data_IF_835190597295
#
_entry.id   IF_835190597295
#
_cell.length_a   1.000
_cell.length_b   1.000
_cell.length_c   1.000
_cell.angle_alpha   90.00
_cell.angle_beta   90.00
_cell.angle_gamma   90.00
#
_symmetry.space_group_name_H-M   'P 1'
#
loop_
_entity.id
_entity.type
_entity.pdbx_description
1 polymer ?
#
# COMPACT_ATOMS: atom_id res chain seq x y z
N UNK A 1 -10.02 -0.74 8.08
CA UNK A 1 -8.94 0.20 7.06
C UNK A 1 -8.29 -0.58 6.19
N UNK A 2 -9.09 0.41 4.66
CA UNK A 2 -8.97 -0.03 3.47
C UNK A 2 -8.43 1.17 2.50
N UNK A 3 -7.40 1.02 1.55
CA UNK A 3 -7.32 1.94 0.50
C UNK A 3 -7.50 1.20 -1.25
N UNK A 4 -7.98 2.35 -1.47
CA UNK A 4 -8.45 2.01 -3.13
C UNK A 4 -7.18 2.77 -3.55
N UNK A 5 -6.33 1.99 -4.53
CA UNK A 5 -5.39 2.29 -5.68
C UNK A 5 -6.02 2.07 -6.95
N UNK A 6 -5.25 2.61 -7.62
CA UNK A 6 -5.55 2.33 -8.94
C UNK A 6 -3.63 1.75 -9.85
N UNK A 7 -3.70 0.87 -10.73
CA UNK A 7 -2.76 0.68 -11.08
C UNK A 7 -2.44 1.31 -12.61
N UNK A 8 -1.55 1.89 -12.93
CA UNK A 8 -0.81 2.92 -13.20
C UNK A 8 -0.91 2.52 -14.84
N UNK A 9 -0.36 1.40 -15.42
CA UNK A 9 -0.31 0.76 -16.48
C UNK A 9 -1.95 0.23 -17.12
N UNK A 10 -2.67 0.05 -16.28
CA UNK A 10 -4.22 -0.96 -16.54
C UNK A 10 -5.28 0.00 -16.36
N UNK A 11 -4.89 0.86 -15.45
CA UNK A 11 -5.82 1.85 -14.96
C UNK A 11 -7.22 0.66 -13.90
N UNK A 12 -6.47 -0.12 -13.84
CA UNK A 12 -7.48 -0.95 -13.03
C UNK A 12 -7.27 -0.70 -11.49
N UNK A 13 -8.49 -0.92 -11.01
CA UNK A 13 -9.04 -0.24 -9.74
C UNK A 13 -8.51 -1.37 -8.26
N UNK A 14 -8.02 -1.31 -7.37
CA UNK A 14 -7.36 -2.09 -6.55
C UNK A 14 -7.87 -1.43 -4.97
N UNK A 15 -8.59 -2.67 -4.00
CA UNK A 15 -8.61 -2.76 -2.63
C UNK A 15 -7.01 -3.24 -2.20
N UNK A 16 -6.75 -2.52 -1.37
CA UNK A 16 -6.03 -2.93 -0.07
C UNK A 16 -6.12 -2.74 1.16
N UNK A 17 -5.86 -3.87 2.25
CA UNK A 17 -6.65 -3.94 3.86
C UNK A 17 -5.19 -3.58 4.42
N UNK A 18 -5.25 -3.07 5.55
CA UNK A 18 -4.36 -2.88 6.38
C UNK A 18 -4.34 -3.70 7.12
N UNK A 19 -2.54 -4.58 7.67
CA UNK A 19 -2.97 -5.49 8.37
C UNK A 19 -1.66 -4.91 9.75
N UNK A 20 -2.12 -5.57 10.80
CA UNK A 20 -1.10 -5.26 11.94
C UNK A 20 0.18 -5.83 12.13
N UNK A 21 1.52 -5.52 11.83
CA UNK A 21 2.72 -5.58 12.07
C UNK A 21 3.48 -5.58 13.45
N UNK A 22 3.18 -6.37 14.16
CA UNK A 22 4.29 -6.29 15.23
C UNK A 22 5.68 -6.69 15.78
N UNK A 23 6.76 -7.05 14.74
CA UNK A 23 7.89 -7.39 14.82
C UNK A 23 8.60 -6.55 15.31
N UNK A 24 8.59 -4.89 15.17
CA UNK A 24 9.61 -4.13 15.29
C UNK A 24 9.12 -3.72 17.01
N UNK A 25 8.44 -4.20 17.60
CA UNK A 25 8.34 -3.63 19.07
C UNK A 25 7.67 -2.31 19.16
N UNK A 26 6.86 -1.46 17.99
CA UNK A 26 6.19 -0.92 17.37
C UNK A 26 4.74 -1.09 16.50
N UNK A 27 4.02 -0.99 17.32
CA UNK A 27 2.35 -1.43 16.54
C UNK A 27 2.38 -0.14 15.43
N UNK A 28 2.78 -1.11 14.13
CA UNK A 28 2.90 -0.84 11.99
C UNK A 28 1.93 -1.37 11.86
N UNK A 29 0.76 -0.69 11.08
CA UNK A 29 0.19 -1.07 10.11
C UNK A 29 0.49 -1.16 8.61
N UNK A 30 0.25 -2.01 7.64
CA UNK A 30 0.74 -2.05 6.43
C UNK A 30 -0.32 -2.64 5.76
N UNK A 31 -0.54 -1.57 4.44
CA UNK A 31 -1.21 -2.07 3.63
C UNK A 31 -0.85 -3.11 2.31
N UNK A 32 -1.65 -3.94 2.46
CA UNK A 32 -1.43 -5.34 1.34
C UNK A 32 -2.72 -5.56 0.60
N UNK A 33 -2.48 -6.21 -0.87
CA UNK A 33 -3.11 -6.95 -1.51
C UNK A 33 -3.83 -8.40 -1.38
N UNK A 34 -4.93 -8.71 -2.27
CA UNK A 34 -5.26 -10.23 -1.56
C UNK A 34 -4.41 -11.24 -1.92
N UNK A 35 -3.75 -11.24 -2.78
CA UNK A 35 -2.30 -12.05 -3.04
C UNK A 35 -1.50 -11.73 -1.54
N UNK A 36 -1.16 -11.08 -1.01
CA UNK A 36 -0.06 -10.89 0.22
C UNK A 36 1.09 -9.74 -0.36
N UNK A 37 0.55 -9.10 -1.61
CA UNK A 37 1.95 -8.15 -1.76
C UNK A 37 1.87 -6.91 -0.79
N UNK A 38 2.52 -6.25 -0.03
CA UNK A 38 2.93 -5.42 0.54
C UNK A 38 3.15 -4.13 -0.32
N UNK A 39 2.78 -2.79 0.34
CA UNK A 39 2.77 -1.69 -0.45
C UNK A 39 4.38 -1.68 0.15
N UNK A 40 4.87 -0.67 -1.44
CA UNK A 40 6.12 -0.37 -1.15
C UNK A 40 6.98 1.06 -1.59
N UNK A 41 7.29 1.61 -1.20
CA UNK A 41 8.32 2.98 -1.73
C UNK A 41 8.46 2.84 -3.02
N UNK A 42 8.01 3.26 -4.03
CA UNK A 42 9.00 3.57 -5.31
C UNK A 42 10.10 3.53 -5.65
N UNK A 43 10.70 4.61 -4.57
CA UNK A 43 12.14 5.05 -4.02
C UNK A 43 13.20 4.13 -3.74
N UNK A 44 12.21 2.99 -2.58
CA UNK A 44 12.88 2.13 -2.20
C UNK A 44 11.83 0.90 -1.83
N UNK A 45 11.85 -0.03 -2.96
CA UNK A 45 11.34 -1.29 -3.04
C UNK A 45 11.01 -2.19 -2.47
N UNK A 46 12.55 -1.96 -1.23
CA UNK A 46 12.87 -2.96 -0.18
C UNK A 46 11.94 -2.67 1.34
N UNK A 47 11.37 -1.58 1.31
CA UNK A 47 11.06 -1.01 2.77
C UNK A 47 9.13 -0.74 2.85
N UNK A 48 8.35 -1.46 3.48
CA UNK A 48 7.53 -1.62 3.92
C UNK A 48 7.02 -0.68 4.23
N UNK A 49 6.28 0.52 3.63
CA UNK A 49 5.45 1.70 4.18
C UNK A 49 4.67 1.80 5.03
N UNK A 50 4.68 2.39 6.18
CA UNK A 50 3.71 2.77 7.13
C UNK A 50 2.40 2.91 7.01
N UNK A 51 1.68 2.58 7.55
CA UNK A 51 0.15 3.03 6.94
C UNK A 51 -0.06 4.86 7.29
N UNK A 52 0.78 5.53 7.88
CA UNK A 52 0.90 6.55 8.37
C UNK A 52 0.86 7.57 7.37
N UNK A 53 2.36 6.65 6.37
CA UNK A 53 2.33 7.97 5.35
C UNK A 53 2.15 7.54 4.28
N UNK A 54 0.55 7.11 3.93
CA UNK A 54 -0.12 6.77 2.98
C UNK A 54 -0.99 7.82 2.60
N UNK A 55 -1.29 8.52 1.63
CA UNK A 55 -2.13 9.44 1.34
C UNK A 55 -2.67 9.78 0.10
N UNK A 56 -3.80 10.44 -0.39
CA UNK A 56 -4.12 10.15 -1.73
C UNK A 56 -3.01 11.25 -2.88
N UNK A 57 -3.16 10.52 -4.12
CA UNK A 57 -2.47 10.92 -4.92
C UNK A 57 -0.56 10.66 -5.37
N UNK A 58 -0.37 9.68 -3.90
CA UNK A 58 0.84 8.97 -4.17
C UNK A 58 1.15 7.91 -5.01
N UNK A 59 2.19 7.59 -5.66
CA UNK A 59 2.46 6.33 -6.34
C UNK A 59 3.64 5.45 -5.22
N UNK A 60 3.30 4.24 -5.83
CA UNK A 60 3.72 3.21 -5.02
C UNK A 60 3.68 1.77 -5.53
N UNK A 61 4.85 0.86 -5.24
CA UNK A 61 4.96 -0.32 -5.83
C UNK A 61 4.09 -1.10 -4.89
N UNK A 62 3.46 -2.67 -5.57
CA UNK A 62 2.86 -3.40 -5.30
C UNK A 62 3.23 -4.85 -6.02
N UNK A 63 3.32 -5.85 -5.55
CA UNK A 63 4.41 -6.71 -6.54
C UNK A 63 5.10 -6.06 -7.04
N UNK A 64 4.68 -6.36 -8.51
CA UNK A 64 5.60 -5.25 -10.01
C UNK A 64 5.15 -4.53 -10.37
N UNK A 65 3.95 -4.05 -9.41
CA UNK A 65 2.97 -3.02 -10.85
C UNK A 65 3.35 -1.65 -9.94
N UNK A 66 3.29 -0.39 -10.39
CA UNK A 66 3.60 0.92 -10.04
C UNK A 66 1.85 1.21 -10.09
N UNK A 67 1.12 1.85 -8.74
CA UNK A 67 -0.48 1.81 -7.84
C UNK A 67 -0.43 3.47 -8.10
N UNK A 68 -1.60 4.28 -8.25
CA UNK A 68 -1.39 5.19 -7.41
C UNK A 68 -2.42 5.31 -6.33
N UNK A 69 -2.66 6.06 -4.86
CA UNK A 69 -3.87 5.74 -4.25
C UNK A 69 -4.62 6.63 -4.34
N UNK A 70 -6.01 6.43 -4.65
CA UNK A 70 -7.14 7.03 -4.82
C UNK A 70 -7.88 7.65 -3.50
N UNK A 71 -8.10 6.67 -2.95
CA UNK A 71 -8.98 7.04 -1.20
C UNK A 71 -8.38 6.16 -0.42
N UNK A 72 -8.73 6.76 0.88
CA UNK A 72 -8.38 6.15 2.20
C UNK A 72 -9.43 6.27 2.74
N UNK A 73 -10.25 4.78 3.22
CA UNK A 73 -11.38 4.39 3.47
C UNK A 73 -10.92 4.14 5.35
N UNK A 74 -11.27 5.17 5.95
CA UNK A 74 -10.78 4.98 7.52
C UNK A 74 -11.91 4.28 8.41
#
# INVERSE_FOLDING_TARGET
MKIIARVQDTGEMIELNAEEDVTSGTLNFFYHDQEGNYLRSTIRPYKKLPRKSVVPNMTFTLGDRTIVIIEIIE
#
